data_IF_355149525891
#
_entry.id   IF_355149525891
#
_cell.length_a   1.000
_cell.length_b   1.000
_cell.length_c   1.000
_cell.angle_alpha   90.00
_cell.angle_beta   90.00
_cell.angle_gamma   90.00
#
_symmetry.space_group_name_H-M   'P 1'
#
loop_
_entity.id
_entity.type
_entity.pdbx_description
1 polymer ?
#
# COMPACT_ATOMS: atom_id res chain seq x y z
N UNK A 1 14.38 14.47 -6.26
CA UNK A 1 13.30 14.54 -5.85
C UNK A 1 12.21 13.34 -6.99
N UNK A 2 11.26 12.53 -6.36
CA UNK A 2 10.22 11.79 -7.31
C UNK A 2 9.04 12.90 -7.84
N UNK A 3 8.30 12.20 -8.81
CA UNK A 3 6.98 12.86 -9.01
C UNK A 3 6.28 11.65 -8.78
N UNK A 4 5.16 12.10 -8.32
CA UNK A 4 4.33 11.39 -7.97
C UNK A 4 3.08 11.46 -8.66
N UNK A 5 2.70 10.43 -9.03
CA UNK A 5 1.27 10.13 -10.45
C UNK A 5 0.16 10.93 -9.02
N UNK A 6 -0.32 10.36 -8.16
CA UNK A 6 -1.51 10.73 -7.24
C UNK A 6 -1.38 12.44 -7.22
N UNK A 7 -0.50 13.52 -7.41
CA UNK A 7 -0.36 14.88 -7.49
C UNK A 7 -1.36 14.85 -8.27
N UNK A 8 -1.25 14.60 -9.71
CA UNK A 8 -2.97 14.65 -10.47
C UNK A 8 -4.19 14.60 -9.77
N UNK A 9 -4.14 13.68 -9.33
CA UNK A 9 -5.77 13.11 -8.40
C UNK A 9 -5.86 14.52 -7.42
N UNK A 10 -4.39 14.61 -6.53
CA UNK A 10 -5.31 15.83 -5.39
C UNK A 10 -5.84 17.18 -6.09
N UNK A 11 -4.99 17.68 -7.54
CA UNK A 11 -4.98 18.64 -7.89
C UNK A 11 -6.08 19.00 -8.58
N UNK A 12 -7.11 17.71 -9.60
CA UNK A 12 -8.19 17.92 -9.49
C UNK A 12 -9.53 17.44 -8.65
N UNK A 13 -8.84 16.48 -7.33
CA UNK A 13 -9.83 16.72 -6.35
C UNK A 13 -9.92 18.30 -5.47
N UNK A 14 -8.74 19.04 -5.54
CA UNK A 14 -8.80 20.30 -4.66
C UNK A 14 -10.12 20.78 -5.52
N UNK A 15 -10.29 20.79 -6.53
CA UNK A 15 -11.41 21.83 -7.71
C UNK A 15 -13.11 21.29 -6.82
N UNK A 16 -13.20 20.63 -6.49
CA UNK A 16 -14.09 20.17 -5.75
C UNK A 16 -14.90 19.67 -4.58
N UNK A 17 -13.69 18.96 -3.81
CA UNK A 17 -13.77 19.00 -2.27
C UNK A 17 -12.66 20.01 -1.70
N UNK A 18 -13.70 20.52 -0.65
CA UNK A 18 -13.32 21.24 0.96
C UNK A 18 -12.56 21.03 2.03
N UNK A 19 -12.13 19.54 1.82
CA UNK A 19 -11.27 18.62 2.59
C UNK A 19 -10.68 17.72 1.45
N UNK A 20 -9.46 17.33 1.64
CA UNK A 20 -8.58 16.16 0.93
C UNK A 20 -7.45 15.68 2.36
N UNK A 21 -7.86 14.56 2.32
CA UNK A 21 -7.21 13.97 3.42
C UNK A 21 -6.21 12.63 2.58
N UNK A 22 -4.98 12.70 3.24
CA UNK A 22 -3.79 11.74 2.35
C UNK A 22 -3.35 10.92 2.91
N UNK A 23 -3.16 9.65 3.30
CA UNK A 23 -3.18 8.74 4.74
C UNK A 23 -1.84 7.97 3.50
N UNK A 24 -1.18 7.48 4.22
CA UNK A 24 -0.41 5.69 3.91
C UNK A 24 1.03 5.56 4.86
N UNK A 25 1.79 4.67 4.51
CA UNK A 25 2.51 4.52 5.68
C UNK A 25 3.97 6.10 6.05
N UNK A 26 4.25 5.56 7.00
CA UNK A 26 5.39 6.57 7.10
C UNK A 26 6.33 6.50 6.16
N UNK A 27 7.12 7.87 6.22
CA UNK A 27 8.14 7.96 5.13
C UNK A 27 8.14 7.52 3.96
N UNK A 28 6.46 7.59 3.64
CA UNK A 28 6.00 7.34 1.99
C UNK A 28 6.13 8.96 1.27
N UNK A 29 6.11 10.15 2.00
CA UNK A 29 6.51 11.13 1.38
C UNK A 29 5.03 12.31 0.80
N UNK A 30 4.00 12.18 2.06
CA UNK A 30 2.94 12.47 2.30
C UNK A 30 3.30 14.03 2.37
N UNK A 31 3.89 14.34 3.43
CA UNK A 31 3.85 15.92 3.43
C UNK A 31 4.35 16.63 2.59
N UNK A 32 5.54 15.91 1.16
CA UNK A 32 6.26 16.12 0.56
C UNK A 32 5.61 16.59 -0.43
N UNK A 33 4.65 15.44 -0.59
CA UNK A 33 3.47 15.37 -1.79
C UNK A 33 2.37 16.61 -1.80
N UNK A 34 1.70 16.90 -0.36
CA UNK A 34 1.33 17.64 -0.39
C UNK A 34 1.53 19.06 -0.40
N UNK A 35 3.12 19.52 -0.09
CA UNK A 35 3.70 20.60 -0.20
C UNK A 35 3.97 21.09 -1.61
N UNK A 36 3.99 20.08 -2.84
CA UNK A 36 4.64 19.93 -3.78
C UNK A 36 3.05 20.16 -4.88
N UNK A 37 1.99 19.70 -4.05
CA UNK A 37 0.77 19.80 -5.25
C UNK A 37 0.07 21.14 -4.74
N UNK A 38 0.53 21.80 -3.43
CA UNK A 38 -0.19 22.71 -3.55
C UNK A 38 0.98 23.79 -2.54
N UNK A 39 1.73 24.26 -3.33
CA UNK A 39 2.79 24.97 -3.03
C UNK A 39 2.12 26.48 -2.51
N UNK A 40 1.05 27.39 -2.80
CA UNK A 40 0.81 28.46 -2.36
C UNK A 40 -0.26 28.40 -1.20
N UNK A 41 -0.60 27.07 -0.80
CA UNK A 41 -0.91 26.84 0.86
C UNK A 41 -0.24 26.78 1.59
N UNK A 42 -0.53 27.26 3.18
CA UNK A 42 0.27 27.27 4.26
C UNK A 42 0.27 25.82 5.12
N UNK A 43 1.41 25.57 5.79
CA UNK A 43 1.81 24.53 6.61
C UNK A 43 2.02 24.21 7.94
N UNK A 44 1.29 23.52 8.24
CA UNK A 44 0.97 23.84 10.04
C UNK A 44 1.50 22.33 10.44
N UNK A 45 2.35 21.75 10.93
CA UNK A 45 2.38 20.45 12.32
C UNK A 45 1.79 20.05 12.99
N UNK A 46 0.82 19.32 13.45
CA UNK A 46 0.60 19.16 14.95
C UNK A 46 1.25 17.97 15.84
N UNK A 47 2.58 17.44 15.33
CA UNK A 47 3.14 17.12 15.74
C UNK A 47 3.98 17.78 17.22
N UNK A 48 4.21 19.15 16.63
CA UNK A 48 4.60 19.90 17.95
C UNK A 48 3.27 20.26 18.60
N UNK A 49 3.70 19.69 20.21
CA UNK A 49 3.13 20.21 21.02
C UNK A 49 2.74 21.93 21.32
N UNK A 50 3.78 22.70 21.10
CA UNK A 50 3.21 24.12 20.58
C UNK A 50 2.38 24.67 19.82
N UNK A 51 2.89 24.25 18.87
CA UNK A 51 1.68 24.53 17.43
C UNK A 51 0.57 24.27 18.27
N UNK A 52 0.29 22.68 18.25
CA UNK A 52 -0.89 22.07 18.70
C UNK A 52 -1.85 23.20 20.09
N UNK A 53 -1.01 23.02 21.00
CA UNK A 53 -2.07 23.97 22.08
C UNK A 53 -2.19 25.18 21.78
N UNK A 54 -1.33 25.60 20.53
CA UNK A 54 -2.15 27.20 20.12
C UNK A 54 -3.09 27.02 19.48
N UNK A 55 -3.27 25.56 18.28
CA UNK A 55 -4.03 25.65 17.70
C UNK A 55 -5.69 25.27 18.32
N UNK A 56 -5.77 24.14 19.21
CA UNK A 56 -6.41 23.81 20.17
C UNK A 56 -7.16 25.01 21.03
N UNK A 57 -6.35 26.25 21.31
CA UNK A 57 -7.19 27.04 22.26
C UNK A 57 -8.43 27.98 21.42
N UNK A 58 -7.99 28.23 20.07
CA UNK A 58 -9.01 28.47 19.18
C UNK A 58 -8.77 27.92 17.67
N UNK A 59 -9.54 26.87 17.59
CA UNK A 59 -9.77 25.84 16.36
C UNK A 59 -10.33 26.67 15.21
N UNK A 60 -11.33 27.22 15.35
CA UNK A 60 -12.24 27.80 14.06
C UNK A 60 -11.31 29.07 13.70
N UNK A 61 -11.19 30.18 14.76
CA UNK A 61 -10.31 31.29 14.45
C UNK A 61 -9.03 31.11 13.66
N UNK A 62 -8.18 29.73 13.91
CA UNK A 62 -7.39 29.03 13.32
C UNK A 62 -7.53 28.89 11.74
N UNK A 63 -8.41 27.98 11.64
CA UNK A 63 -8.59 27.64 10.30
C UNK A 63 -9.15 28.56 9.47
N UNK A 64 -9.67 30.03 10.22
CA UNK A 64 -10.34 30.76 9.37
C UNK A 64 -9.12 31.79 8.59
N UNK A 65 -7.89 31.84 9.62
CA UNK A 65 -6.77 32.49 8.84
C UNK A 65 -6.30 31.87 7.67
N UNK A 66 -6.53 30.86 7.05
CA UNK A 66 -5.92 30.55 5.82
C UNK A 66 -7.33 30.59 4.38
N UNK A 67 -7.35 31.83 4.46
CA UNK A 67 -7.88 31.74 3.23
C UNK A 67 -7.76 31.31 2.07
N UNK A 68 -6.81 31.13 1.24
CA UNK A 68 -5.55 30.47 0.43
C UNK A 68 -6.13 28.65 0.34
N UNK A 69 -5.89 28.17 1.45
CA UNK A 69 -5.53 26.67 1.76
C UNK A 69 -4.62 26.38 2.90
N UNK A 70 -5.07 25.03 3.61
CA UNK A 70 -4.05 25.30 4.81
C UNK A 70 -3.99 23.79 4.25
N UNK A 71 -2.48 23.11 4.69
CA UNK A 71 -1.93 21.57 5.17
C UNK A 71 -1.58 21.36 6.43
N UNK A 72 -2.01 20.58 6.86
CA UNK A 72 -2.40 20.63 8.26
C UNK A 72 -2.05 18.58 8.61
N UNK A 73 -0.61 18.49 8.48
CA UNK A 73 0.04 17.32 9.25
C UNK A 73 -0.07 16.70 10.26
N UNK A 74 0.03 15.47 10.49
CA UNK A 74 -0.22 14.70 11.66
C UNK A 74 -1.66 15.25 12.40
N UNK A 75 -2.65 15.11 11.57
CA UNK A 75 -3.95 15.97 11.69
C UNK A 75 -4.82 15.12 12.82
N UNK A 76 -4.26 13.53 13.39
CA UNK A 76 -5.01 12.78 14.23
C UNK A 76 -4.37 13.39 15.78
N UNK A 77 -3.39 14.22 15.75
CA UNK A 77 -2.82 14.62 17.10
C UNK A 77 -3.92 15.78 17.66
N UNK A 78 -4.93 16.13 16.97
CA UNK A 78 -6.04 17.11 17.37
C UNK A 78 -7.39 16.52 17.39
N UNK A 79 -8.00 15.17 17.59
CA UNK A 79 -9.51 14.94 17.15
C UNK A 79 -10.30 15.82 17.32
N UNK A 80 -10.61 16.99 18.27
CA UNK A 80 -11.29 18.00 17.58
C UNK A 80 -11.12 19.36 16.69
N UNK A 81 -9.77 19.17 15.80
CA UNK A 81 -10.16 19.46 14.85
C UNK A 81 -10.70 18.83 13.86
N UNK A 82 -11.67 18.21 13.92
CA UNK A 82 -12.44 17.56 12.73
C UNK A 82 -14.19 17.85 12.64
N UNK A 83 -14.38 18.10 13.82
CA UNK A 83 -15.64 18.57 14.09
C UNK A 83 -15.90 20.00 13.93
N UNK A 84 -14.47 20.60 14.42
CA UNK A 84 -14.86 22.19 14.06
C UNK A 84 -14.74 22.57 12.54
N UNK A 85 -13.59 21.29 11.97
CA UNK A 85 -13.26 21.46 10.25
C UNK A 85 -14.87 20.97 9.39
N UNK A 86 -15.39 20.11 10.23
CA UNK A 86 -16.65 20.22 10.14
C UNK A 86 -17.61 21.10 9.41
N UNK A 87 -18.13 21.64 10.34
CA UNK A 87 -18.47 23.26 10.18
C UNK A 87 -18.47 24.29 9.53
N UNK A 88 -17.17 24.53 9.39
CA UNK A 88 -16.23 25.72 8.62
C UNK A 88 -16.15 25.35 7.72
N UNK A 89 -16.46 24.43 6.96
CA UNK A 89 -16.47 23.92 5.74
C UNK A 89 -18.00 23.74 5.03
N UNK A 90 -18.94 23.53 5.90
CA UNK A 90 -20.08 23.70 5.48
C UNK A 90 -21.15 25.27 5.30
N UNK A 91 -20.17 25.84 6.52
CA UNK A 91 -20.31 27.22 6.42
C UNK A 91 -19.53 28.38 5.08
N UNK A 92 -18.77 27.54 4.89
CA UNK A 92 -17.41 28.36 3.37
C UNK A 92 -16.91 27.43 2.50
N UNK A 93 -17.61 26.71 1.65
CA UNK A 93 -17.32 26.16 0.61
C UNK A 93 -16.09 26.71 -0.12
N UNK A 94 -15.63 27.72 -0.27
CA UNK A 94 -14.62 28.02 -0.77
C UNK A 94 -13.34 28.00 -0.39
N UNK A 95 -13.13 27.08 1.30
CA UNK A 95 -12.41 27.07 1.65
C UNK A 95 -11.65 26.10 1.85
N UNK A 96 -10.27 25.76 1.40
CA UNK A 96 -9.75 24.43 1.11
C UNK A 96 -8.57 23.75 2.09
N UNK A 97 -8.85 22.60 2.41
CA UNK A 97 -7.65 22.03 3.40
C UNK A 97 -7.19 20.84 3.07
N UNK A 98 -6.02 20.26 3.24
CA UNK A 98 -5.25 18.71 2.78
C UNK A 98 -4.91 18.67 4.52
N UNK A 99 -5.60 17.31 4.97
CA UNK A 99 -4.99 16.58 6.21
C UNK A 99 -4.38 15.56 5.78
N UNK A 100 -2.93 15.82 6.34
CA UNK A 100 -2.07 14.35 6.32
C UNK A 100 -1.73 13.42 7.39
N UNK A 101 -1.67 12.35 7.39
CA UNK A 101 -1.37 11.30 8.72
C UNK A 101 -0.89 9.98 8.47
N UNK A 102 0.38 9.77 9.47
CA UNK A 102 1.24 8.60 9.33
C UNK A 102 -0.30 7.48 10.13
N UNK A 103 -1.10 7.54 11.04
CA UNK A 103 -1.84 6.59 11.04
C UNK A 103 -3.58 6.85 10.47
N UNK A 104 -3.87 5.64 9.56
CA UNK A 104 -4.94 5.39 9.45
C UNK A 104 -5.64 5.43 9.92
N UNK A 105 -5.72 4.35 10.57
CA UNK A 105 -6.44 4.36 11.99
C UNK A 105 -7.68 5.18 12.68
N UNK A 106 -6.34 6.36 13.61
CA UNK A 106 -6.95 7.18 14.38
C UNK A 106 -7.40 8.39 13.00
N UNK A 107 -6.83 8.58 12.09
CA UNK A 107 -7.36 9.55 11.07
C UNK A 107 -8.78 9.21 10.66
N UNK A 108 -8.74 8.31 10.06
CA UNK A 108 -10.22 7.20 9.53
C UNK A 108 -11.25 7.46 10.33
N UNK A 109 -10.97 6.99 11.58
CA UNK A 109 -11.96 7.03 12.89
C UNK A 109 -12.49 8.47 13.26
N UNK A 110 -11.77 9.66 13.07
CA UNK A 110 -12.03 10.70 12.84
C UNK A 110 -13.10 11.14 11.60
N UNK A 111 -12.66 10.71 10.73
CA UNK A 111 -12.79 11.46 9.71
C UNK A 111 -14.28 11.09 9.07
N UNK A 112 -14.61 9.68 9.50
CA UNK A 112 -15.85 8.89 9.78
C UNK A 112 -16.92 9.59 10.28
N UNK A 113 -16.49 10.13 11.51
CA UNK A 113 -17.07 10.50 12.45
C UNK A 113 -17.84 11.88 12.28
N UNK A 114 -16.76 12.99 11.79
CA UNK A 114 -16.43 14.35 11.77
C UNK A 114 -17.23 14.38 9.82
N UNK A 115 -16.67 14.45 9.11
CA UNK A 115 -16.56 14.22 7.77
C UNK A 115 -16.52 13.80 6.61
N UNK A 116 -17.95 12.82 7.25
CA UNK A 116 -18.24 11.74 6.15
C UNK A 116 -19.17 12.71 4.66
N UNK A 117 -18.79 12.34 3.70
CA UNK A 117 -19.32 13.00 2.23
C UNK A 117 -18.31 14.49 2.25
N UNK A 118 -17.69 14.70 3.01
CA UNK A 118 -16.72 16.03 3.22
C UNK A 118 -15.64 15.93 2.63
N UNK A 119 -15.15 14.94 2.79
CA UNK A 119 -13.87 14.90 2.91
C UNK A 119 -13.79 13.54 1.52
N UNK A 120 -12.25 13.80 0.48
CA UNK A 120 -11.54 12.91 -0.50
C UNK A 120 -10.31 12.06 0.43
N UNK A 121 -10.83 10.92 0.24
CA UNK A 121 -9.72 10.52 0.84
C UNK A 121 -8.63 9.42 0.32
N UNK A 122 -6.88 9.66 0.22
CA UNK A 122 -6.11 9.41 -0.73
C UNK A 122 -5.18 8.58 -0.14
N UNK A 123 -4.65 7.59 -0.52
CA UNK A 123 -3.83 6.72 0.05
C UNK A 123 -2.74 6.68 -0.90
N UNK A 124 -1.06 7.26 -0.34
CA UNK A 124 -0.17 7.31 -1.06
C UNK A 124 0.81 6.04 -0.20
N UNK A 125 1.22 4.82 -1.22
CA UNK A 125 2.22 4.23 -0.76
C UNK A 125 3.91 4.74 -1.12
N UNK A 126 5.11 3.81 -0.99
CA UNK A 126 5.92 4.10 -1.39
C UNK A 126 6.00 3.75 -3.11
N UNK A 127 6.69 4.52 -3.40
CA UNK A 127 7.13 4.85 -5.10
C UNK A 127 6.92 3.45 -5.64
N UNK A 128 6.15 3.52 -7.00
CA UNK A 128 6.16 2.70 -8.09
C UNK A 128 6.71 2.89 -8.83
N UNK A 129 6.95 1.61 -9.15
CA UNK A 129 8.09 1.34 -10.74
C UNK A 129 8.11 2.29 -12.02
N UNK A 130 6.61 2.93 -12.17
CA UNK A 130 6.59 3.78 -13.10
C UNK A 130 6.95 5.41 -12.48
N UNK A 131 7.18 5.39 -11.13
CA UNK A 131 7.59 6.53 -10.11
C UNK A 131 9.30 6.95 -9.94
N UNK A 132 9.25 5.52 -10.28
CA UNK A 132 11.19 5.27 -9.95
C UNK A 132 11.27 5.37 -11.48
N UNK A 133 10.73 5.33 -12.53
CA UNK A 133 11.68 6.03 -13.72
C UNK A 133 12.76 5.08 -14.22
N UNK A 134 13.61 5.74 -14.74
CA UNK A 134 14.76 5.06 -15.05
C UNK A 134 15.37 4.57 -13.93
N UNK A 135 15.56 4.53 -12.87
CA UNK A 135 16.01 4.32 -11.61
C UNK A 135 15.73 3.18 -11.60
N UNK A 136 14.33 2.48 -11.91
CA UNK A 136 13.88 1.04 -11.89
C UNK A 136 14.60 0.14 -13.47
N UNK A 137 15.24 0.52 -13.74
CA UNK A 137 16.64 -0.24 -15.16
C UNK A 137 17.55 -0.33 -14.54
N UNK A 138 17.78 -1.23 -13.27
CA UNK A 138 18.63 -1.62 -12.63
C UNK A 138 18.54 -3.30 -12.69
N UNK A 139 19.46 -4.11 -12.25
CA UNK A 139 18.97 -5.25 -12.03
C UNK A 139 17.96 -5.64 -11.17
N UNK A 140 17.26 -6.58 -11.41
CA UNK A 140 16.00 -6.87 -10.45
C UNK A 140 15.76 -7.30 -9.44
N UNK A 141 17.04 -7.86 -8.77
CA UNK A 141 17.17 -8.40 -7.51
C UNK A 141 17.86 -7.28 -6.61
N UNK A 142 18.55 -6.02 -6.85
CA UNK A 142 19.15 -4.71 -6.50
C UNK A 142 17.92 -3.96 -6.38
N UNK A 143 16.52 -4.16 -7.55
CA UNK A 143 15.94 -3.32 -7.48
C UNK A 143 14.36 -3.76 -6.33
N UNK A 144 14.48 -5.66 -6.26
CA UNK A 144 13.78 -6.02 -5.35
C UNK A 144 14.26 -6.17 -3.90
N UNK A 145 15.96 -5.75 -3.55
CA UNK A 145 16.38 -5.49 -2.26
C UNK A 145 16.27 -4.46 -1.80
N UNK A 146 16.36 -3.12 -2.78
CA UNK A 146 16.54 -1.99 -2.12
C UNK A 146 14.73 -1.52 -2.14
N UNK A 147 14.17 -2.29 -2.46
CA UNK A 147 12.50 -2.17 -1.86
C UNK A 147 12.06 -0.28 -2.49
N UNK A 148 11.07 0.37 -2.38
CA UNK A 148 10.19 1.37 -2.69
C UNK A 148 10.58 2.58 -1.94
N UNK A 149 11.02 2.78 -0.70
CA UNK A 149 10.96 3.43 0.14
C UNK A 149 11.52 4.74 -0.45
N UNK A 150 10.98 6.15 -0.89
CA UNK A 150 11.66 7.40 -0.92
C UNK A 150 13.01 7.54 -0.57
N UNK A 151 13.33 7.23 0.93
CA UNK A 151 14.75 7.09 1.52
C UNK A 151 15.66 6.40 0.72
N UNK A 152 15.68 5.53 0.76
CA UNK A 152 16.06 4.63 -0.14
C UNK A 152 17.06 5.29 -1.54
N UNK A 153 16.20 5.52 -2.42
CA UNK A 153 16.14 6.31 -3.90
C UNK A 153 16.45 7.47 -3.61
N UNK A 154 15.79 8.42 -3.13
CA UNK A 154 16.15 10.01 -3.03
C UNK A 154 17.27 10.76 -2.48
N UNK A 155 17.26 9.72 -0.75
CA UNK A 155 18.28 9.96 0.01
C UNK A 155 19.90 9.65 -0.07
N UNK A 156 19.39 8.27 -0.98
CA UNK A 156 20.64 7.19 -1.00
C UNK A 156 21.21 6.49 -0.12
N UNK A 157 20.25 6.15 1.11
CA UNK A 157 20.39 5.73 1.94
C UNK A 157 20.60 4.17 2.18
N UNK A 158 20.93 3.88 2.86
CA UNK A 158 21.60 2.35 2.70
C UNK A 158 20.16 1.28 3.51
N UNK A 159 19.74 0.78 2.31
CA UNK A 159 18.57 -0.05 2.57
C UNK A 159 18.11 -0.89 4.24
N UNK A 160 19.20 -1.64 4.81
CA UNK A 160 19.34 -2.04 5.80
C UNK A 160 18.57 -1.39 6.60
N UNK A 161 19.73 -0.12 6.77
CA UNK A 161 19.71 1.14 7.95
C UNK A 161 17.99 1.42 7.54
N UNK A 162 17.68 2.07 6.72
CA UNK A 162 16.07 2.32 6.80
C UNK A 162 14.79 1.26 7.13
N UNK A 163 15.16 0.32 6.83
CA UNK A 163 14.04 -0.80 7.43
C UNK A 163 14.62 -1.27 8.34
N UNK A 164 15.50 -1.02 9.18
CA UNK A 164 15.80 -1.74 10.48
C UNK A 164 15.20 -0.28 11.04
N UNK A 165 15.55 0.80 11.16
CA UNK A 165 14.78 1.85 11.18
C UNK A 165 13.91 2.49 11.35
N UNK A 166 12.51 1.48 10.80
CA UNK A 166 11.62 1.81 10.21
C UNK A 166 10.67 0.70 10.99
N UNK A 167 11.16 -0.84 11.15
CA UNK A 167 10.77 -1.80 12.11
C UNK A 167 10.73 -1.12 13.76
N UNK A 168 12.26 -0.59 14.53
CA UNK A 168 12.22 -0.02 15.36
C UNK A 168 11.55 0.99 15.86
N UNK A 169 11.33 2.17 15.22
CA UNK A 169 10.66 3.10 15.35
C UNK A 169 9.07 3.29 15.20
N UNK A 170 8.94 2.94 14.12
CA UNK A 170 7.25 2.80 13.19
C UNK A 170 6.53 2.06 13.96
N UNK A 171 7.40 0.66 13.71
CA UNK A 171 6.02 -0.52 13.61
C UNK A 171 6.00 -0.87 15.32
N UNK A 172 6.60 -0.57 16.05
CA UNK A 172 6.72 -0.88 17.38
C UNK A 172 6.02 0.14 18.31
N UNK A 173 6.30 1.36 17.35
CA UNK A 173 5.35 2.76 18.56
C UNK A 173 4.09 2.90 17.75
N UNK A 174 3.21 2.34 16.42
CA UNK A 174 2.22 2.32 16.21
C UNK A 174 1.43 1.24 16.83
N UNK A 175 2.13 0.03 17.05
CA UNK A 175 1.86 -1.18 17.75
C UNK A 175 1.47 -1.13 19.00
N UNK A 176 2.24 -0.20 19.72
CA UNK A 176 2.39 -0.01 21.01
C UNK A 176 0.76 0.70 21.45
N UNK A 177 0.53 1.88 20.35
CA UNK A 177 -0.33 2.97 20.58
C UNK A 177 -1.76 2.23 20.49
N UNK A 178 -2.09 1.40 19.23
CA UNK A 178 -3.11 0.29 19.14
C UNK A 178 -3.36 -1.07 19.74
N UNK A 179 -2.70 -0.92 20.07
CA UNK A 179 -2.77 -2.68 20.90
C UNK A 179 -1.62 -2.57 22.07
N UNK A 180 -1.89 -2.58 23.21
CA UNK A 180 -1.07 -2.41 24.38
C UNK A 180 -0.11 -3.84 24.19
N UNK A 181 0.64 -4.20 23.19
CA UNK A 181 1.29 -5.21 23.06
C UNK A 181 2.54 -5.29 24.00
N UNK A 182 2.55 -6.23 25.14
CA UNK A 182 3.48 -6.33 25.81
C UNK A 182 4.57 -6.73 25.71
N UNK A 183 4.98 -7.65 25.02
CA UNK A 183 6.00 -8.45 24.23
C UNK A 183 6.01 -7.69 22.76
N UNK A 184 7.48 -6.91 22.86
CA UNK A 184 7.50 -6.67 21.19
C UNK A 184 8.61 -7.63 20.80
N UNK A 185 9.37 -8.07 21.19
CA UNK A 185 10.18 -9.34 20.78
C UNK A 185 9.41 -10.28 19.87
N UNK A 186 8.12 -10.43 20.26
CA UNK A 186 7.18 -11.90 20.12
C UNK A 186 6.50 -11.12 18.61
N UNK A 187 5.66 -9.64 18.87
CA UNK A 187 5.50 -9.07 17.75
C UNK A 187 6.50 -9.18 16.15
N UNK A 188 8.26 -9.17 16.60
CA UNK A 188 9.26 -9.29 15.89
C UNK A 188 9.19 -10.36 15.25
N UNK A 189 9.28 -11.44 15.92
CA UNK A 189 9.02 -12.67 15.62
C UNK A 189 7.68 -13.04 14.58
N UNK A 190 6.39 -12.46 15.14
CA UNK A 190 5.34 -12.48 14.24
C UNK A 190 5.77 -11.69 12.79
N UNK A 191 6.13 -10.43 12.79
CA UNK A 191 6.61 -10.02 11.52
C UNK A 191 7.42 -10.98 10.20
N UNK A 192 8.55 -11.56 10.96
CA UNK A 192 9.49 -12.34 10.17
C UNK A 192 8.72 -13.55 10.21
N UNK A 193 8.14 -14.15 10.48
CA UNK A 193 6.70 -15.46 9.80
C UNK A 193 6.21 -14.61 8.91
N UNK A 194 5.35 -13.51 8.60
CA UNK A 194 4.86 -13.36 7.67
C UNK A 194 5.41 -13.26 6.39
N UNK A 195 6.65 -12.32 6.49
CA UNK A 195 7.66 -12.54 5.77
C UNK A 195 7.86 -13.36 4.80
N UNK A 196 8.73 -14.33 5.83
CA UNK A 196 8.91 -15.85 5.08
C UNK A 196 7.59 -16.76 4.53
N UNK A 197 5.95 -16.13 4.99
CA UNK A 197 4.81 -16.54 4.44
C UNK A 197 4.47 -15.57 3.31
N UNK A 198 4.79 -14.99 2.68
CA UNK A 198 4.97 -13.72 1.48
C UNK A 198 4.66 -14.57 0.18
N UNK A 199 3.12 -14.07 -0.17
CA UNK A 199 2.47 -14.96 -1.46
C UNK A 199 2.21 -15.87 -0.99
N UNK A 200 1.60 -16.28 -0.02
CA UNK A 200 1.14 -17.88 0.35
C UNK A 200 -0.04 -17.28 1.29
N UNK A 201 -1.31 -18.19 1.30
CA UNK A 201 -2.42 -18.44 2.71
C UNK A 201 -2.05 -18.25 4.28
N UNK A 202 -3.12 -16.98 4.53
CA UNK A 202 -2.66 -16.27 5.83
C UNK A 202 -3.52 -17.27 6.60
N UNK A 203 -3.14 -18.46 7.04
CA UNK A 203 -3.52 -19.48 8.06
C UNK A 203 -3.31 -18.30 9.72
N UNK A 204 -4.02 -17.99 10.66
CA UNK A 204 -4.04 -17.65 11.27
C UNK A 204 -3.76 -18.59 12.58
N UNK A 205 -4.56 -19.49 12.70
CA UNK A 205 -4.62 -20.32 13.43
C UNK A 205 -2.88 -21.46 13.45
N UNK A 206 -2.23 -21.35 12.61
CA UNK A 206 -0.96 -22.29 12.70
C UNK A 206 0.07 -20.96 12.93
N UNK A 207 0.01 -19.94 12.94
CA UNK A 207 0.73 -18.85 13.34
C UNK A 207 0.59 -18.98 14.74
N UNK A 208 -0.97 -18.36 15.43
CA UNK A 208 -0.75 -18.72 16.58
C UNK A 208 -0.15 -20.41 17.54
N UNK A 209 -0.39 -21.21 16.60
CA UNK A 209 0.31 -21.95 17.11
C UNK A 209 1.88 -22.17 17.16
N UNK A 210 2.78 -21.76 16.52
CA UNK A 210 3.86 -21.34 16.42
C UNK A 210 4.58 -20.28 17.37
N UNK A 211 3.87 -19.22 17.30
CA UNK A 211 4.20 -18.37 18.48
C UNK A 211 3.69 -18.57 19.82
N UNK A 212 2.41 -19.50 20.08
CA UNK A 212 2.16 -19.82 21.53
C UNK A 212 1.50 -18.58 21.68
N UNK A 213 0.80 -17.67 21.06
CA UNK A 213 -0.56 -16.80 21.34
C UNK A 213 -1.57 -16.82 20.76
N UNK A 214 -2.29 -16.21 21.16
CA UNK A 214 -4.01 -16.35 21.03
C UNK A 214 -4.27 -16.70 19.82
N UNK A 215 -5.40 -16.95 19.06
CA UNK A 215 -5.84 -16.75 18.08
C UNK A 215 -6.35 -15.00 17.24
N UNK A 216 -6.94 -14.53 18.27
CA UNK A 216 -7.59 -13.35 18.14
C UNK A 216 -6.87 -12.37 18.11
N UNK A 217 -5.18 -12.72 18.71
CA UNK A 217 -4.03 -11.84 19.06
C UNK A 217 -3.11 -11.98 17.59
N UNK A 218 -3.27 -12.77 16.78
CA UNK A 218 -2.50 -12.98 15.21
C UNK A 218 -3.85 -12.21 14.75
N UNK A 219 -4.88 -12.16 14.60
CA UNK A 219 -6.07 -11.37 14.17
C UNK A 219 -5.71 -9.74 14.07
N UNK A 220 -5.91 -9.32 15.26
CA UNK A 220 -5.18 -8.16 15.84
C UNK A 220 -4.19 -7.69 15.08
N UNK A 221 -3.18 -8.29 15.21
CA UNK A 221 -2.33 -7.95 14.82
C UNK A 221 -1.73 -7.98 12.70
N UNK A 222 -2.44 -8.53 12.59
CA UNK A 222 -2.34 -8.63 11.41
C UNK A 222 -3.37 -7.36 10.79
N UNK A 223 -4.90 -6.93 11.31
CA UNK A 223 -5.80 -5.92 11.18
C UNK A 223 -4.40 -4.43 11.35
N UNK A 224 -3.82 -4.53 12.58
CA UNK A 224 -3.05 -3.10 12.44
C UNK A 224 -1.78 -3.27 11.48
N UNK A 225 -1.28 -3.89 11.28
CA UNK A 225 -0.50 -4.23 10.11
C UNK A 225 -1.19 -3.62 8.50
N UNK A 226 -2.40 -3.97 8.35
CA UNK A 226 -3.44 -3.34 7.17
C UNK A 226 -3.38 -2.20 7.33
N UNK A 227 -3.61 -1.58 8.88
CA UNK A 227 -4.01 -0.16 8.78
C UNK A 227 -2.71 0.82 9.58
N UNK A 228 -1.75 0.02 9.06
CA UNK A 228 0.00 0.73 9.27
C UNK A 228 0.29 0.64 8.39
N UNK A 229 -0.60 0.12 6.60
CA UNK A 229 0.07 0.10 5.29
C UNK A 229 1.60 -0.54 5.01
N UNK A 230 1.23 -1.70 5.94
CA UNK A 230 2.69 -2.54 6.67
C UNK A 230 2.72 -3.80 5.61
N UNK A 231 1.41 -4.41 5.72
CA UNK A 231 0.90 -5.66 5.09
C UNK A 231 -0.47 -5.61 4.82
N UNK A 232 -0.97 -6.84 4.07
CA UNK A 232 -2.47 -6.40 3.36
C UNK A 232 -2.71 -7.91 2.70
N UNK A 233 -3.73 -8.12 3.07
CA UNK A 233 -4.36 -9.50 2.63
C UNK A 233 -4.97 -9.02 1.50
N UNK A 234 -4.94 -10.50 0.32
CA UNK A 234 -5.10 -10.58 -1.03
C UNK A 234 -6.31 -11.94 -0.82
N UNK A 235 -7.61 -11.22 -1.31
CA UNK A 235 -8.81 -12.36 -1.09
C UNK A 235 -8.69 -12.86 -2.25
N UNK A 236 -9.08 -14.17 -2.05
CA UNK A 236 -9.49 -15.11 -3.68
C UNK A 236 -10.86 -14.73 -4.50
N UNK A 237 -10.73 -14.71 -5.39
CA UNK A 237 -11.66 -14.70 -6.25
C UNK A 237 -13.09 -15.82 -6.22
N UNK A 238 -14.15 -15.35 -5.79
CA UNK A 238 -15.65 -16.29 -5.71
C UNK A 238 -16.56 -15.13 -6.48
N UNK A 239 -17.40 -15.73 -7.41
CA UNK A 239 -18.44 -14.92 -8.16
C UNK A 239 -19.30 -14.46 -6.98
N UNK A 240 -19.78 -15.42 -5.89
CA UNK A 240 -20.35 -15.07 -4.52
C UNK A 240 -19.54 -14.18 -3.82
N UNK A 241 -19.91 -13.52 -3.55
CA UNK A 241 -18.51 -11.95 -2.57
C UNK A 241 -18.67 -12.36 -1.30
N UNK A 242 -20.08 -13.47 -0.60
CA UNK A 242 -19.73 -13.87 0.83
C UNK A 242 -18.83 -15.17 0.93
N UNK A 243 -18.45 -15.09 -0.06
CA UNK A 243 -17.55 -16.73 -0.27
C UNK A 243 -16.24 -15.96 -0.40
N UNK A 244 -15.62 -14.72 -1.10
CA UNK A 244 -14.64 -14.08 -1.14
C UNK A 244 -14.30 -14.10 0.61
N UNK A 245 -14.81 -13.35 1.23
CA UNK A 245 -14.74 -12.85 2.70
C UNK A 245 -14.62 -14.06 3.81
N UNK A 246 -15.10 -15.41 3.16
CA UNK A 246 -15.31 -16.61 4.07
C UNK A 246 -13.32 -17.29 3.77
N UNK A 247 -13.33 -17.58 3.27
CA UNK A 247 -12.23 -17.96 2.14
C UNK A 247 -10.33 -17.34 2.67
N UNK A 248 -9.36 -18.24 3.09
CA UNK A 248 -8.13 -17.93 3.42
C UNK A 248 -7.66 -16.79 2.40
N UNK A 249 -7.17 -15.59 2.56
CA UNK A 249 -6.42 -14.28 1.68
C UNK A 249 -5.43 -15.14 1.87
N UNK A 250 -4.60 -14.68 1.01
CA UNK A 250 -3.02 -14.66 0.70
C UNK A 250 -2.24 -13.23 1.30
N UNK A 251 -1.50 -13.25 1.98
CA UNK A 251 -0.44 -12.44 2.82
C UNK A 251 0.79 -11.54 1.67
N UNK A 252 0.92 -10.51 1.17
CA UNK A 252 1.68 -9.59 1.03
C UNK A 252 2.20 -8.49 1.69
N UNK A 253 3.10 -7.87 1.50
CA UNK A 253 3.71 -6.69 2.00
C UNK A 253 3.66 -5.33 0.97
N UNK A 254 3.31 -4.51 1.55
CA UNK A 254 3.16 -3.15 1.10
C UNK A 254 4.73 -2.47 0.56
N UNK A 255 5.52 -3.21 1.00
CA UNK A 255 7.17 -2.78 0.38
C UNK A 255 7.91 -4.34 0.40
N UNK A 256 8.79 -4.40 -0.55
CA UNK A 256 9.71 -5.97 -0.61
C UNK A 256 10.52 -5.67 -0.23
N UNK A 257 11.21 -4.58 0.02
CA UNK A 257 12.71 -4.25 0.88
C UNK A 257 12.67 -4.62 2.21
N UNK A 258 11.25 -4.23 3.05
CA UNK A 258 10.73 -4.76 4.40
C UNK A 258 10.44 -6.23 4.32
N UNK A 259 10.08 -6.65 3.31
CA UNK A 259 10.66 -8.01 3.05
C UNK A 259 12.26 -8.78 3.21
N UNK A 260 12.40 -8.47 2.42
CA UNK A 260 14.17 -8.36 2.28
C UNK A 260 14.66 -8.50 3.73
N UNK A 261 14.85 -7.20 4.70
CA UNK A 261 15.16 -6.92 5.91
C UNK A 261 14.83 -8.12 6.95
N UNK A 262 13.45 -8.62 7.07
CA UNK A 262 12.23 -9.32 7.92
C UNK A 262 13.11 -11.02 7.67
N UNK A 263 13.48 -11.25 6.20
CA UNK A 263 14.30 -11.85 6.24
C UNK A 263 15.54 -12.55 6.38
N UNK A 264 16.14 -11.50 6.83
CA UNK A 264 17.49 -10.87 6.94
C UNK A 264 18.63 -11.30 5.50
N UNK A 265 17.72 -11.10 4.28
CA UNK A 265 18.73 -10.73 2.91
C UNK A 265 19.38 -9.69 3.22
N UNK A 266 20.84 -9.69 3.44
CA UNK A 266 22.03 -8.56 3.22
C UNK A 266 22.32 -7.54 1.90
N UNK A 267 22.20 -8.45 1.03
CA UNK A 267 22.52 -8.07 -0.53
C UNK A 267 21.42 -8.59 -1.36
N UNK A 268 21.44 -7.91 -2.54
CA UNK A 268 20.67 -8.53 -3.93
C UNK A 268 21.33 -9.94 -4.18
N UNK A 269 22.79 -10.06 -4.11
CA UNK A 269 23.23 -11.68 -4.43
C UNK A 269 22.91 -12.44 -3.88
N UNK A 270 22.28 -12.44 -2.50
CA UNK A 270 21.67 -13.42 -1.73
C UNK A 270 20.34 -13.55 -1.77
N UNK A 271 19.79 -12.51 -2.74
CA UNK A 271 18.21 -12.57 -2.72
C UNK A 271 18.15 -13.51 -4.01
N UNK A 272 19.07 -13.25 -5.18
CA UNK A 272 18.65 -14.08 -6.53
C UNK A 272 19.14 -15.29 -6.11
N UNK A 273 19.40 -15.83 -5.06
CA UNK A 273 19.61 -17.38 -4.29
C UNK A 273 18.50 -18.13 -3.87
N UNK A 274 18.11 -16.82 -3.40
CA UNK A 274 17.01 -16.99 -2.17
C UNK A 274 15.60 -17.76 -2.53
N UNK A 275 15.55 -19.14 -1.68
CA UNK A 275 13.76 -19.67 -2.13
C UNK A 275 13.21 -18.73 -2.37
N UNK A 276 12.66 -17.93 -1.71
CA UNK A 276 11.42 -16.94 -1.62
C UNK A 276 11.62 -15.68 -2.78
N UNK A 277 12.60 -15.90 -3.62
CA UNK A 277 13.05 -14.75 -4.50
C UNK A 277 11.72 -14.77 -5.51
N UNK A 278 10.88 -15.70 -5.97
CA UNK A 278 9.96 -16.08 -6.72
C UNK A 278 8.83 -15.40 -5.83
N UNK A 279 8.42 -15.27 -4.76
CA UNK A 279 7.15 -15.19 -4.10
C UNK A 279 7.67 -12.98 -3.87
N UNK A 280 8.60 -12.80 -3.65
CA UNK A 280 8.86 -11.84 -3.56
C UNK A 280 8.79 -10.82 -4.73
N UNK A 281 8.77 -11.27 -5.84
CA UNK A 281 9.13 -10.78 -7.20
C UNK A 281 7.47 -10.68 -7.42
N UNK A 282 6.43 -11.83 -6.98
CA UNK A 282 5.42 -11.51 -6.77
C UNK A 282 4.60 -10.69 -6.06
N UNK A 283 4.88 -10.40 -5.03
CA UNK A 283 4.90 -9.53 -4.03
C UNK A 283 4.95 -8.17 -4.59
N UNK A 284 6.22 -7.75 -5.24
CA UNK A 284 6.46 -6.67 -6.18
C UNK A 284 5.35 -6.03 -6.95
N UNK A 285 5.01 -7.02 -7.79
CA UNK A 285 4.39 -7.20 -9.08
C UNK A 285 2.65 -6.88 -8.56
N UNK A 286 2.12 -7.32 -7.85
CA UNK A 286 0.67 -7.29 -6.75
C UNK A 286 0.90 -6.12 -6.27
N UNK A 287 2.06 -5.77 -5.41
CA UNK A 287 1.77 -4.07 -4.68
C UNK A 287 1.91 -3.05 -5.97
N UNK A 288 2.73 -3.14 -6.41
CA UNK A 288 2.67 -2.07 -7.98
C UNK A 288 1.70 -1.80 -8.70
N UNK A 289 0.89 -2.85 -9.30
CA UNK A 289 -0.54 -2.78 -9.44
C UNK A 289 -1.56 -2.22 -8.27
N UNK A 290 -1.17 -2.45 -7.06
CA UNK A 290 -2.33 -1.70 -6.39
C UNK A 290 -2.17 -0.21 -5.72
N UNK A 291 -0.24 0.12 -6.55
CA UNK A 291 -0.34 1.44 -6.33
C UNK A 291 -0.62 2.36 -7.30
N UNK A 292 -0.67 1.72 -8.75
CA UNK A 292 -1.08 2.15 -9.93
C UNK A 292 -2.53 2.32 -9.98
N UNK A 293 -3.72 1.51 -8.85
CA UNK A 293 -5.21 2.14 -8.49
C UNK A 293 -5.07 3.17 -7.55
N UNK A 294 -4.19 3.47 -6.74
CA UNK A 294 -4.75 4.33 -5.67
C UNK A 294 -3.74 5.37 -6.20
N UNK A 295 -3.02 5.33 -6.95
CA UNK A 295 -2.79 6.99 -7.88
C UNK A 295 -3.62 7.35 -8.55
N UNK A 296 -4.41 6.57 -8.97
CA UNK A 296 -5.68 7.08 -9.49
C UNK A 296 -6.94 7.53 -8.46
N UNK A 297 -6.90 7.36 -7.33
CA UNK A 297 -7.76 7.47 -6.33
C UNK A 297 -9.23 6.35 -6.49
N UNK A 298 -8.80 5.17 -7.05
CA UNK A 298 -9.14 3.96 -6.88
C UNK A 298 -9.26 2.70 -6.09
N UNK A 299 -10.34 2.25 -5.64
CA UNK A 299 -10.10 1.13 -4.93
C UNK A 299 -9.46 0.02 -5.19
N UNK A 300 -9.30 -0.66 -4.44
CA UNK A 300 -8.10 -2.98 -4.60
C UNK A 300 -9.31 -3.31 -5.63
N UNK A 301 -9.16 -3.54 -6.67
CA UNK A 301 -9.90 -4.58 -7.81
C UNK A 301 -9.11 -6.05 -7.96
N UNK A 302 -7.93 -6.43 -7.26
CA UNK A 302 -7.66 -7.75 -7.59
C UNK A 302 -7.57 -8.29 -6.84
N UNK A 303 -7.75 -10.14 -6.71
CA UNK A 303 -7.97 -11.22 -6.52
C UNK A 303 -7.04 -11.86 -6.98
N UNK A 304 -6.92 -12.93 -6.02
CA UNK A 304 -6.14 -14.00 -6.88
C UNK A 304 -7.44 -15.28 -6.95
N UNK A 305 -6.80 -16.40 -7.80
CA UNK A 305 -7.58 -17.43 -8.19
C UNK A 305 -6.42 -18.69 -7.58
N UNK A 306 -7.64 -19.43 -6.74
CA UNK A 306 -7.02 -20.89 -6.69
C UNK A 306 -8.66 -21.51 -6.54
N UNK A 307 -8.09 -22.87 -6.88
CA UNK A 307 -8.51 -24.27 -6.79
C UNK A 307 -7.74 -25.31 -7.14
N UNK A 308 -7.91 -26.08 -6.01
CA UNK A 308 -6.97 -27.07 -5.49
C UNK A 308 -5.87 -27.16 -6.03
N UNK A 309 -5.32 -27.79 -6.73
CA UNK A 309 -4.11 -27.67 -8.08
C UNK A 309 -3.74 -26.74 -8.37
N UNK A 310 -4.69 -25.41 -8.66
CA UNK A 310 -4.49 -24.27 -10.13
C UNK A 310 -4.65 -23.07 -9.32
N UNK A 311 -3.63 -22.58 -9.69
CA UNK A 311 -3.48 -20.70 -9.08
C UNK A 311 -3.68 -19.91 -10.52
N UNK A 312 -4.13 -18.96 -10.14
CA UNK A 312 -3.48 -17.64 -10.82
C UNK A 312 -3.34 -16.12 -9.74
N UNK A 313 -2.10 -16.08 -9.97
CA UNK A 313 -1.84 -14.75 -9.10
C UNK A 313 -2.42 -13.87 -8.96
N UNK A 314 -3.00 -13.17 -10.27
CA UNK A 314 -4.03 -11.81 -10.32
C UNK A 314 -5.03 -12.26 -10.88
N UNK A 315 -6.12 -12.05 -10.58
CA UNK A 315 -7.55 -11.23 -10.99
C UNK A 315 -7.91 -9.67 -11.21
N UNK A 316 -7.65 -8.88 -12.25
CA UNK A 316 -8.31 -7.75 -12.02
C UNK A 316 -9.20 -7.62 -12.66
N UNK A 317 -10.76 -7.41 -11.82
CA UNK A 317 -12.20 -6.92 -12.23
C UNK A 317 -12.18 -5.56 -12.87
N UNK A 318 -12.76 -5.41 -13.87
CA UNK A 318 -12.49 -4.44 -14.31
C UNK A 318 -14.46 -4.13 -15.20
N UNK A 319 -15.28 -3.36 -15.16
CA UNK A 319 -16.11 -3.18 -15.88
C UNK A 319 -17.41 -4.53 -15.84
N UNK A 320 -17.03 -6.22 -14.29
CA UNK A 320 -17.08 -6.89 -14.84
C UNK A 320 -17.22 -7.74 -15.37
N UNK A 321 -15.66 -7.62 -16.23
CA UNK A 321 -15.03 -8.42 -16.54
C UNK A 321 -13.72 -8.51 -16.38
N UNK A 322 -12.63 -9.58 -16.12
CA UNK A 322 -11.46 -10.13 -16.07
C UNK A 322 -10.12 -10.18 -16.89
N UNK A 323 -9.17 -9.37 -16.25
CA UNK A 323 -7.89 -9.56 -16.92
C UNK A 323 -7.36 -10.81 -15.85
N UNK A 324 -6.49 -11.42 -16.21
CA UNK A 324 -5.92 -12.54 -15.49
C UNK A 324 -4.63 -12.32 -15.63
N UNK A 325 -3.85 -12.76 -14.63
CA UNK A 325 -2.15 -11.95 -14.87
C UNK A 325 -1.40 -13.49 -14.45
N UNK A 326 -0.32 -14.45 -14.48
CA UNK A 326 0.22 -14.74 -14.10
C UNK A 326 1.86 -14.55 -13.86
N UNK A 327 2.11 -14.46 -12.81
CA UNK A 327 3.59 -14.04 -12.45
C UNK A 327 4.84 -14.62 -12.63
N UNK A 328 6.15 -14.87 -13.16
CA UNK A 328 7.26 -15.41 -12.81
C UNK A 328 8.55 -14.23 -13.33
N UNK A 329 9.35 -15.08 -12.46
CA UNK A 329 10.60 -13.83 -11.78
C UNK A 329 11.65 -14.68 -13.22
N UNK A 330 11.30 -15.13 -13.87
CA UNK A 330 11.91 -15.85 -14.85
C UNK A 330 12.52 -14.99 -16.15
N UNK A 331 13.17 -15.15 -16.79
CA UNK A 331 13.70 -14.60 -17.86
C UNK A 331 13.20 -14.88 -19.55
N UNK A 332 13.05 -15.92 -19.23
CA UNK A 332 12.87 -16.59 -20.81
C UNK A 332 11.56 -17.38 -20.02
N UNK A 333 10.67 -16.95 -21.50
CA UNK A 333 8.99 -17.56 -21.23
C UNK A 333 9.08 -19.64 -21.61
N UNK A 334 8.55 -20.00 -20.85
CA UNK A 334 7.95 -21.50 -20.86
C UNK A 334 6.48 -21.72 -20.90
N UNK A 335 6.49 -22.61 -21.67
CA UNK A 335 4.71 -22.71 -22.28
C UNK A 335 3.94 -23.16 -21.04
N UNK A 336 4.69 -24.20 -19.89
CA UNK A 336 3.76 -24.09 -18.41
C UNK A 336 2.87 -22.93 -18.11
N UNK A 337 4.02 -21.56 -18.27
CA UNK A 337 2.94 -20.76 -17.30
C UNK A 337 2.01 -20.43 -17.68
N UNK A 338 1.82 -20.95 -19.15
CA UNK A 338 -0.03 -20.58 -19.68
C UNK A 338 -0.87 -21.65 -18.74
N UNK A 339 -0.52 -22.63 -17.74
CA UNK A 339 -1.63 -23.96 -18.09
C UNK A 339 -2.44 -23.59 -17.43
N UNK A 340 -2.07 -22.24 -15.79
CA UNK A 340 -3.32 -22.04 -14.78
C UNK A 340 -4.08 -20.81 -15.54
N UNK A 341 -3.59 -19.97 -16.49
CA UNK A 341 -4.60 -19.49 -17.55
C UNK A 341 -5.15 -19.40 -18.66
N UNK A 342 -5.06 -20.80 -19.45
CA UNK A 342 -5.62 -22.00 -20.17
C UNK A 342 -6.94 -22.62 -19.58
N UNK A 343 -6.85 -23.15 -18.17
CA UNK A 343 -7.70 -23.66 -17.77
C UNK A 343 -8.76 -22.51 -16.94
N UNK A 344 -7.95 -21.75 -16.73
CA UNK A 344 -9.35 -20.31 -16.60
C UNK A 344 -10.01 -19.67 -17.27
N UNK A 345 -9.39 -20.11 -18.74
CA UNK A 345 -10.09 -19.01 -20.02
C UNK A 345 -11.11 -20.08 -20.57
N UNK A 346 -11.36 -21.66 -20.15
CA UNK A 346 -12.39 -22.43 -20.05
C UNK A 346 -13.34 -22.65 -18.99
N UNK A 347 -13.42 -21.73 -17.72
CA UNK A 347 -14.00 -21.45 -16.80
C UNK A 347 -15.04 -20.30 -17.04
N UNK A 348 -13.71 -18.85 -17.18
CA UNK A 348 -14.76 -17.57 -17.37
C UNK A 348 -14.84 -17.66 -18.94
N UNK A 349 -14.81 -18.19 -19.84
CA UNK A 349 -15.43 -18.31 -21.09
C UNK A 349 -15.15 -16.42 -21.33
N UNK A 350 -16.55 -15.85 -21.91
CA UNK A 350 -16.69 -15.00 -22.06
C UNK A 350 -16.41 -13.36 -20.97
N UNK A 351 -16.58 -14.03 -20.00
CA UNK A 351 -15.69 -12.91 -18.98
C UNK A 351 -14.57 -12.25 -18.96
N UNK A 352 -13.53 -13.25 -19.30
CA UNK A 352 -11.83 -12.94 -19.54
C UNK A 352 -11.96 -12.48 -20.60
N UNK A 353 -11.61 -11.17 -20.52
CA UNK A 353 -11.15 -10.21 -21.01
C UNK A 353 -9.60 -10.38 -21.96
N UNK A 354 -8.48 -10.99 -20.78
CA UNK A 354 -7.40 -11.46 -21.62
C UNK A 354 -6.32 -12.21 -20.25
N UNK A 355 -5.27 -12.75 -21.14
CA UNK A 355 -4.31 -13.40 -20.37
C UNK A 355 -3.14 -12.88 -20.61
N UNK A 356 -2.69 -12.51 -19.42
CA UNK A 356 -1.31 -11.87 -19.35
C UNK A 356 -0.70 -12.75 -18.54
N UNK A 357 1.23 -12.97 -18.93
CA UNK A 357 2.13 -13.26 -18.33
C UNK A 357 3.07 -12.03 -17.86
N UNK A 358 3.25 -11.77 -16.65
CA UNK A 358 4.46 -10.59 -16.40
C UNK A 358 5.60 -11.68 -15.70
N UNK A 359 6.48 -11.15 -16.45
CA UNK A 359 7.77 -11.14 -16.40
C UNK A 359 9.17 -10.54 -16.57
N UNK A 360 10.34 -11.15 -16.52
CA UNK A 360 11.45 -10.46 -16.80
C UNK A 360 12.12 -10.50 -17.91
N UNK A 361 11.76 -11.26 -18.93
CA UNK A 361 12.07 -10.87 -19.74
C UNK A 361 11.49 -10.06 -21.25
N UNK A 362 11.57 -10.27 -22.76
CA UNK A 362 11.14 -9.40 -23.46
C UNK A 362 9.55 -9.24 -23.77
N UNK A 363 8.88 -8.53 -24.70
CA UNK A 363 7.05 -8.66 -24.62
C UNK A 363 7.63 -9.26 -25.77
N UNK A 364 6.06 -10.06 -25.96
CA UNK A 364 5.98 -10.71 -27.41
C UNK A 364 4.13 -11.34 -26.85
N UNK A 365 3.18 -11.47 -27.99
CA UNK A 365 2.64 -12.60 -27.52
C UNK A 365 2.84 -14.02 -27.91
N UNK A 366 1.96 -14.94 -27.36
CA UNK A 366 1.82 -16.03 -27.86
C UNK A 366 0.48 -16.63 -27.45
N UNK A 367 -0.21 -16.89 -28.86
CA UNK A 367 -1.53 -16.88 -28.87
C UNK A 367 -2.68 -15.82 -28.22
N UNK A 368 -3.26 -16.14 -27.56
CA UNK A 368 -4.19 -14.72 -27.05
C UNK A 368 -3.33 -14.71 -25.72
N UNK A 369 -2.05 -14.94 -25.19
CA UNK A 369 -1.42 -14.60 -24.02
C UNK A 369 -0.55 -13.74 -23.95
N UNK A 370 -0.35 -12.45 -23.80
CA UNK A 370 0.39 -11.01 -23.58
C UNK A 370 1.20 -11.60 -22.96
N UNK A 371 3.25 -11.68 -22.80
CA UNK A 371 3.90 -11.82 -22.35
C UNK A 371 4.18 -9.98 -21.87
N UNK A 372 4.08 -9.56 -20.69
CA UNK A 372 4.51 -8.41 -20.35
C UNK A 372 6.01 -8.79 -19.66
N UNK A 373 6.59 -7.34 -19.74
CA UNK A 373 8.00 -7.21 -19.11
C UNK A 373 7.31 -6.40 -17.65
N UNK A 374 7.95 -6.78 -16.67
CA UNK A 374 7.31 -6.21 -15.39
C UNK A 374 7.36 -4.73 -15.21
N UNK A 375 8.14 -4.09 -15.69
CA UNK A 375 8.08 -2.76 -15.72
C UNK A 375 7.91 -2.34 -16.32
N UNK A 376 6.82 -2.19 -17.15
CA UNK A 376 5.91 -1.73 -18.35
C UNK A 376 4.40 -2.68 -17.71
N UNK A 377 3.93 -2.84 -16.72
CA UNK A 377 2.66 -3.07 -16.11
C UNK A 377 1.83 -2.25 -15.79
N UNK A 378 2.48 -1.20 -14.99
CA UNK A 378 1.48 -0.38 -14.96
C UNK A 378 1.79 1.53 -15.38
N UNK A 379 3.31 0.78 -16.40
CA UNK A 379 2.98 2.46 -17.18
C UNK A 379 2.32 2.30 -18.38
N UNK A 380 1.47 3.83 -18.63
CA UNK A 380 0.67 3.65 -19.91
C UNK A 380 1.40 4.79 -20.60
#
# INVERSE_FOLDING_TARGET
MYSRELQKKLLELSEHWSVISVTGPRQSGKTTLCKMAFPDYEYVNLERATTRALVEHDIEGFLLQYPNGLIIDEAQNLPELFSVLQVVVDENKSLRYVLSGSSDFFLMQNISQSLAGRVAVMRLLPLSLSELGDDADIDVNELMWRGFYPAVWGDKKDPHTVYDSYVATYIQKDVRQIVNIKDLSLFRRFLTILASRVGTEFVASCISAELAVDYKTIQSWMSILETSYTAFLLHPFYRNIGKRLTKTPKVYFYDIGLVCYLLGIETAQQLANHPLRGAIFENMIVCDMLKARYNQGLEKNILFYRDKSREVDILQEEAGKIHAYEIKSAERFHPDFMNSLDYLKGLLKDDLLSMNIIYTGSEKSVGDTHLINFRHVTRK
#
